data_IF_051928789631
#
_entry.id   IF_051928789631
#
_cell.length_a   1.000
_cell.length_b   1.000
_cell.length_c   1.000
_cell.angle_alpha   90.00
_cell.angle_beta   90.00
_cell.angle_gamma   90.00
#
_symmetry.space_group_name_H-M   'P 1'
#
loop_
_entity.id
_entity.type
_entity.pdbx_description
1 polymer ?
#
# COMPACT_ATOMS: atom_id res chain seq x y z
N UNK A 1 5.13 -37.86 -18.38
CA UNK A 1 4.33 -37.31 -17.18
C UNK A 1 5.06 -36.45 -16.03
N UNK A 2 6.29 -37.12 -16.08
CA UNK A 2 7.02 -36.65 -14.53
C UNK A 2 7.69 -35.76 -14.94
N UNK A 3 8.12 -35.29 -16.28
CA UNK A 3 8.88 -34.30 -17.10
C UNK A 3 7.80 -32.82 -17.04
N UNK A 4 6.82 -33.04 -17.80
CA UNK A 4 6.06 -31.83 -17.72
C UNK A 4 5.21 -31.61 -16.01
N UNK A 5 5.28 -32.13 -14.86
CA UNK A 5 4.91 -32.02 -13.60
C UNK A 5 6.41 -30.66 -13.13
N UNK A 6 7.69 -31.46 -13.64
CA UNK A 6 8.83 -30.92 -13.05
C UNK A 6 8.97 -29.81 -13.35
N UNK A 7 8.59 -29.65 -15.18
CA UNK A 7 8.43 -28.11 -15.34
C UNK A 7 7.49 -27.06 -15.09
N UNK A 8 6.42 -27.53 -14.68
CA UNK A 8 5.41 -26.76 -14.16
C UNK A 8 5.49 -26.21 -12.84
N UNK A 9 6.28 -27.06 -12.07
CA UNK A 9 6.92 -26.90 -10.56
C UNK A 9 7.69 -25.28 -10.71
N UNK A 10 8.72 -25.85 -11.99
CA UNK A 10 9.41 -24.92 -11.97
C UNK A 10 9.21 -23.16 -12.36
N UNK A 11 8.34 -23.62 -13.01
CA UNK A 11 7.49 -22.19 -13.70
C UNK A 11 6.84 -21.66 -12.36
N UNK A 12 6.43 -22.28 -11.34
CA UNK A 12 5.39 -21.64 -10.63
C UNK A 12 6.59 -20.97 -9.60
N UNK A 13 7.70 -21.24 -9.35
CA UNK A 13 8.85 -20.90 -8.78
C UNK A 13 9.38 -19.64 -9.53
N UNK A 14 8.96 -19.54 -11.23
CA UNK A 14 9.85 -18.25 -11.32
C UNK A 14 9.39 -17.27 -11.42
N UNK A 15 9.79 -16.11 -11.08
CA UNK A 15 10.03 -14.59 -11.40
C UNK A 15 8.65 -14.09 -12.33
N UNK A 16 7.41 -13.57 -12.02
CA UNK A 16 6.48 -13.34 -12.82
C UNK A 16 7.39 -12.42 -14.20
N UNK A 17 7.98 -11.15 -14.29
CA UNK A 17 8.74 -11.08 -15.44
C UNK A 17 8.88 -12.70 -16.64
N UNK A 18 9.74 -13.35 -15.94
CA UNK A 18 10.14 -14.75 -16.83
C UNK A 18 9.00 -15.62 -16.87
N UNK A 19 8.04 -15.73 -16.36
CA UNK A 19 6.67 -16.22 -17.15
C UNK A 19 5.75 -15.38 -18.26
N UNK A 20 6.06 -14.12 -18.30
CA UNK A 20 5.82 -13.12 -19.22
C UNK A 20 6.62 -13.09 -20.60
N UNK A 21 7.98 -13.52 -20.38
CA UNK A 21 8.69 -13.26 -21.26
C UNK A 21 8.98 -14.48 -21.73
N UNK A 22 8.49 -15.90 -21.51
CA UNK A 22 8.72 -16.74 -22.04
C UNK A 22 7.16 -17.34 -22.70
N UNK A 23 6.13 -16.69 -21.91
CA UNK A 23 4.72 -16.60 -22.62
C UNK A 23 4.81 -16.08 -24.32
N UNK A 24 5.13 -14.67 -24.06
CA UNK A 24 5.80 -13.95 -25.54
C UNK A 24 6.69 -14.75 -26.24
N UNK A 25 7.79 -15.18 -25.76
CA UNK A 25 9.13 -16.05 -26.90
C UNK A 25 7.78 -17.62 -27.53
N UNK A 26 6.64 -18.06 -26.48
CA UNK A 26 6.18 -18.97 -27.20
C UNK A 26 5.06 -18.95 -28.24
N UNK A 27 4.31 -17.28 -27.73
CA UNK A 27 3.07 -16.53 -28.89
C UNK A 27 4.33 -16.53 -30.27
N UNK A 28 5.28 -15.53 -30.01
CA UNK A 28 6.33 -14.92 -31.22
C UNK A 28 6.37 -16.44 -32.12
N UNK A 29 7.03 -17.47 -31.77
CA UNK A 29 7.56 -18.81 -32.03
C UNK A 29 6.47 -19.08 -32.93
N UNK A 30 4.95 -19.79 -32.39
CA UNK A 30 3.97 -19.70 -33.24
C UNK A 30 3.37 -19.10 -34.41
N UNK A 31 3.42 -18.09 -34.26
CA UNK A 31 3.11 -16.80 -35.62
C UNK A 31 4.14 -16.61 -36.44
N UNK A 32 5.14 -16.95 -35.92
CA UNK A 32 6.24 -17.00 -37.09
C UNK A 32 6.36 -18.52 -37.98
N UNK A 33 6.02 -19.48 -36.83
CA UNK A 33 6.26 -21.00 -37.71
C UNK A 33 4.89 -20.63 -38.86
N UNK A 34 3.89 -20.34 -38.24
CA UNK A 34 2.62 -20.18 -38.97
C UNK A 34 2.27 -19.49 -40.39
N UNK A 35 3.24 -18.06 -39.81
CA UNK A 35 3.45 -17.22 -41.32
C UNK A 35 4.38 -17.89 -42.45
N UNK A 36 5.66 -18.37 -41.78
CA UNK A 36 6.97 -18.79 -42.26
C UNK A 36 6.40 -20.11 -42.98
N UNK A 37 5.37 -21.26 -42.31
CA UNK A 37 4.82 -22.40 -43.28
C UNK A 37 4.21 -21.73 -44.31
N UNK A 38 3.18 -21.07 -44.08
CA UNK A 38 2.53 -20.44 -45.33
C UNK A 38 2.84 -19.46 -46.52
N UNK A 39 4.21 -18.58 -46.06
CA UNK A 39 4.73 -17.93 -46.98
C UNK A 39 5.93 -18.84 -47.95
N UNK A 40 6.66 -19.74 -47.19
CA UNK A 40 7.21 -20.78 -47.96
C UNK A 40 6.23 -21.65 -48.91
N UNK A 41 4.87 -21.70 -48.64
CA UNK A 41 3.98 -22.86 -49.06
C UNK A 41 3.57 -22.07 -50.84
N UNK A 42 3.48 -20.37 -50.35
CA UNK A 42 3.09 -19.58 -51.43
C UNK A 42 3.96 -19.61 -52.16
N UNK A 43 4.98 -19.47 -51.78
CA UNK A 43 6.50 -19.35 -52.58
C UNK A 43 6.69 -20.62 -53.86
N UNK A 44 6.25 -21.60 -53.10
CA UNK A 44 6.87 -23.15 -53.86
C UNK A 44 5.66 -22.76 -54.85
N UNK A 45 4.57 -22.52 -54.49
CA UNK A 45 3.21 -22.42 -55.82
C UNK A 45 3.80 -21.77 -56.21
N UNK A 46 4.05 -20.63 -56.10
CA UNK A 46 4.08 -19.35 -57.69
C UNK A 46 5.24 -20.06 -58.39
N UNK A 47 6.31 -20.41 -57.53
CA UNK A 47 8.02 -20.42 -58.05
C UNK A 47 7.46 -21.91 -59.54
N UNK A 48 6.42 -23.08 -58.86
CA UNK A 48 6.12 -24.00 -59.90
C UNK A 48 5.32 -23.72 -60.66
N UNK A 49 3.98 -22.71 -60.26
CA UNK A 49 3.12 -21.84 -61.87
C UNK A 49 4.38 -21.50 -62.53
N UNK A 50 5.01 -20.62 -62.70
CA UNK A 50 6.28 -20.10 -63.33
C UNK A 50 6.89 -21.56 -64.11
N UNK A 51 7.42 -21.98 -63.52
CA UNK A 51 8.12 -23.45 -64.29
C UNK A 51 6.91 -24.01 -65.23
N UNK A 52 5.80 -24.20 -64.42
CA UNK A 52 5.16 -24.82 -65.72
C UNK A 52 4.63 -23.97 -67.09
N UNK A 53 4.65 -22.02 -66.62
CA UNK A 53 4.54 -21.58 -67.31
C UNK A 53 5.50 -21.54 -68.48
N UNK A 54 6.80 -21.38 -68.53
CA UNK A 54 7.84 -20.89 -69.09
C UNK A 54 7.91 -23.01 -69.70
N UNK A 55 7.63 -23.99 -69.03
CA UNK A 55 7.75 -25.13 -69.84
C UNK A 55 6.66 -24.86 -71.18
N UNK A 56 5.52 -24.44 -70.62
CA UNK A 56 4.48 -24.29 -71.67
C UNK A 56 4.49 -23.55 -73.36
N UNK A 57 5.36 -22.27 -72.92
CA UNK A 57 5.89 -21.31 -74.00
C UNK A 57 7.41 -22.23 -74.80
N UNK A 58 7.53 -22.73 -74.07
CA UNK A 58 9.05 -24.00 -74.68
C UNK A 58 8.47 -24.50 -75.73
N UNK A 59 7.16 -25.55 -74.87
CA UNK A 59 6.67 -25.90 -75.88
C UNK A 59 5.87 -25.90 -77.30
N UNK A 60 5.27 -24.66 -76.97
CA UNK A 60 3.90 -24.28 -77.99
C UNK A 60 5.63 -23.46 -78.79
N UNK A 61 6.66 -23.19 -78.72
CA UNK A 61 7.39 -22.31 -79.47
C UNK A 61 7.81 -23.52 -80.30
N UNK A 62 8.30 -24.97 -80.00
CA UNK A 62 8.59 -26.06 -80.86
C UNK A 62 7.90 -26.51 -81.31
N UNK A 63 6.54 -27.22 -81.14
CA UNK A 63 5.87 -27.76 -81.96
C UNK A 63 5.70 -27.32 -83.37
N UNK A 64 5.22 -26.28 -83.42
CA UNK A 64 5.07 -25.86 -85.11
C UNK A 64 6.60 -26.26 -86.05
N UNK A 65 7.79 -26.53 -85.54
CA UNK A 65 9.26 -26.52 -86.21
C UNK A 65 9.01 -28.08 -86.12
N UNK A 66 8.53 -28.72 -85.54
CA UNK A 66 8.34 -30.22 -85.11
C UNK A 66 7.72 -30.99 -85.86
N UNK A 67 6.23 -30.39 -86.58
CA UNK A 67 5.53 -30.36 -87.13
C UNK A 67 5.66 -30.05 -89.16
N UNK A 68 6.31 -29.42 -89.33
CA UNK A 68 7.10 -28.89 -90.21
C UNK A 68 8.67 -30.20 -90.91
N UNK A 69 9.23 -30.44 -90.25
CA UNK A 69 10.46 -30.97 -90.24
C UNK A 69 10.34 -32.45 -90.10
N UNK A 70 10.18 -33.94 -90.29
CA UNK A 70 10.72 -35.13 -89.90
C UNK A 70 11.94 -34.85 -89.40
N UNK A 71 11.83 -34.90 -88.02
CA UNK A 71 13.37 -34.82 -87.47
C UNK A 71 14.03 -33.40 -86.49
N UNK A 72 13.35 -32.71 -87.00
CA UNK A 72 13.74 -31.37 -85.67
C UNK A 72 14.18 -31.33 -84.69
N UNK A 73 15.31 -30.97 -84.10
CA UNK A 73 15.80 -31.46 -82.62
C UNK A 73 15.07 -30.14 -81.61
N UNK A 74 14.24 -30.66 -80.66
CA UNK A 74 14.04 -29.15 -80.06
C UNK A 74 14.68 -28.82 -79.29
N UNK A 75 15.05 -27.38 -79.41
CA UNK A 75 15.33 -25.95 -79.25
C UNK A 75 15.96 -26.21 -77.34
N UNK A 76 17.15 -26.45 -76.45
CA UNK A 76 17.31 -27.02 -75.30
C UNK A 76 17.55 -25.52 -74.61
N UNK A 77 16.76 -25.45 -73.31
CA UNK A 77 17.52 -24.74 -72.22
C UNK A 77 18.41 -25.41 -71.39
N UNK A 78 19.65 -24.81 -70.69
CA UNK A 78 21.04 -25.42 -70.51
C UNK A 78 19.89 -26.54 -69.05
N UNK A 79 20.50 -27.57 -68.79
CA UNK A 79 20.03 -28.44 -68.03
C UNK A 79 18.60 -28.84 -68.14
N UNK A 80 17.74 -28.63 -69.28
CA UNK A 80 16.86 -29.27 -69.43
C UNK A 80 16.54 -30.06 -70.48
N UNK A 81 15.83 -31.04 -70.43
CA UNK A 81 15.24 -32.47 -71.46
C UNK A 81 14.11 -32.27 -72.46
N UNK A 82 14.59 -32.01 -73.39
CA UNK A 82 13.17 -32.13 -74.73
C UNK A 82 13.55 -33.40 -75.47
N UNK A 83 12.16 -34.14 -76.10
CA UNK A 83 11.98 -35.50 -76.29
C UNK A 83 11.15 -35.58 -77.00
N UNK A 84 10.95 -36.24 -78.00
CA UNK A 84 9.85 -36.50 -79.06
C UNK A 84 9.73 -37.86 -78.70
N UNK A 85 8.53 -38.60 -78.27
CA UNK A 85 8.09 -40.25 -78.07
C UNK A 85 7.29 -40.52 -78.45
N UNK A 86 7.52 -41.38 -79.63
CA UNK A 86 6.28 -41.96 -80.14
C UNK A 86 5.44 -43.75 -79.25
N UNK A 87 4.36 -43.31 -78.92
CA UNK A 87 3.33 -44.54 -78.59
C UNK A 87 3.35 -45.61 -79.37
N UNK A 88 3.57 -46.75 -79.02
CA UNK A 88 3.21 -47.61 -79.90
C UNK A 88 2.67 -49.08 -79.03
N UNK A 89 1.44 -49.60 -79.35
CA UNK A 89 1.08 -50.76 -78.57
C UNK A 89 1.41 -50.55 -76.37
N UNK A 90 1.18 -49.18 -76.22
CA UNK A 90 1.51 -48.91 -74.75
C UNK A 90 3.14 -48.40 -74.08
N UNK A 91 4.06 -48.85 -75.26
CA UNK A 91 5.30 -48.38 -74.91
C UNK A 91 5.44 -46.92 -75.62
N UNK A 92 6.25 -46.15 -74.74
CA UNK A 92 6.66 -45.00 -75.06
C UNK A 92 8.39 -45.21 -75.91
N UNK A 93 8.68 -44.96 -77.04
CA UNK A 93 9.81 -45.14 -77.79
C UNK A 93 10.79 -43.63 -77.92
N UNK A 94 11.42 -43.08 -77.57
CA UNK A 94 12.00 -42.06 -77.69
C UNK A 94 12.42 -41.74 -79.37
N UNK A 95 12.46 -41.09 -80.09
CA UNK A 95 13.10 -40.73 -81.38
C UNK A 95 14.31 -40.31 -81.31
N UNK A 96 14.62 -40.38 -82.27
CA UNK A 96 16.04 -40.14 -82.22
C UNK A 96 16.25 -37.95 -82.51
N UNK A 97 16.96 -37.57 -81.86
CA UNK A 97 17.08 -35.75 -82.17
C UNK A 97 16.82 -35.79 -80.66
N UNK A 98 16.55 -35.68 -79.77
CA UNK A 98 15.85 -35.13 -78.15
C UNK A 98 17.29 -34.91 -77.28
N UNK A 99 17.04 -34.59 -76.61
CA UNK A 99 18.51 -34.37 -75.14
C UNK A 99 17.76 -35.31 -74.14
N UNK A 100 18.08 -36.55 -73.46
CA UNK A 100 17.30 -37.34 -72.90
C UNK A 100 18.14 -37.43 -71.63
N UNK A 101 17.32 -38.16 -70.05
CA UNK A 101 18.98 -38.56 -69.31
C UNK A 101 18.80 -39.92 -69.70
N UNK A 102 20.21 -40.40 -69.16
CA UNK A 102 20.31 -41.97 -68.87
C UNK A 102 19.31 -42.63 -68.78
N UNK A 103 18.89 -42.83 -67.78
CA UNK A 103 17.18 -42.76 -67.27
C UNK A 103 16.46 -42.48 -68.18
N UNK A 104 15.27 -43.19 -69.01
CA UNK A 104 14.25 -42.64 -70.23
C UNK A 104 13.11 -43.50 -69.27
N UNK A 105 13.14 -44.08 -68.66
CA UNK A 105 12.01 -44.92 -67.96
C UNK A 105 10.74 -44.15 -68.02
N UNK A 106 11.18 -43.07 -66.45
CA UNK A 106 10.17 -41.69 -65.70
C UNK A 106 9.58 -40.99 -67.11
N UNK A 107 10.54 -40.57 -67.98
CA UNK A 107 9.64 -40.13 -69.13
C UNK A 107 8.73 -40.55 -69.89
N UNK A 108 9.33 -41.99 -70.37
CA UNK A 108 8.82 -42.44 -71.38
C UNK A 108 6.99 -43.22 -70.55
N UNK A 109 6.48 -43.12 -69.27
CA UNK A 109 5.67 -43.48 -68.44
C UNK A 109 4.85 -42.44 -68.45
N UNK A 110 5.28 -40.76 -68.32
CA UNK A 110 4.63 -40.01 -68.62
C UNK A 110 4.12 -39.77 -70.05
N UNK A 111 5.06 -39.94 -71.08
CA UNK A 111 4.87 -39.81 -72.74
C UNK A 111 3.43 -40.45 -72.86
N UNK A 112 3.34 -42.04 -72.57
CA UNK A 112 2.69 -42.97 -72.55
C UNK A 112 1.37 -42.39 -71.62
N UNK A 113 0.89 -41.38 -70.36
CA UNK A 113 -0.16 -41.27 -70.08
C UNK A 113 -0.19 -40.11 -70.94
N UNK A 114 0.41 -39.20 -71.41
CA UNK A 114 -0.09 -38.23 -72.40
C UNK A 114 -0.46 -38.54 -73.92
N UNK A 115 -1.14 -39.41 -74.31
CA UNK A 115 -1.78 -39.33 -75.87
C UNK A 115 -2.43 -39.17 -76.14
N UNK A 116 -3.41 -38.89 -74.93
CA UNK A 116 -4.75 -38.00 -75.59
C UNK A 116 -4.75 -36.82 -74.56
N UNK A 117 -4.86 -36.45 -73.70
CA UNK A 117 -4.22 -35.07 -72.80
C UNK A 117 -3.27 -34.56 -72.59
N UNK A 118 -2.93 -33.29 -72.23
CA UNK A 118 -1.92 -33.00 -71.65
C UNK A 118 -1.08 -33.57 -70.25
N UNK A 119 0.09 -33.66 -70.23
CA UNK A 119 0.21 -34.07 -68.68
C UNK A 119 1.08 -33.47 -67.48
N UNK A 120 1.23 -32.78 -66.62
CA UNK A 120 1.86 -32.35 -66.16
C UNK A 120 2.61 -33.00 -64.54
N UNK A 121 3.82 -33.73 -64.37
CA UNK A 121 3.98 -34.40 -63.25
C UNK A 121 5.57 -34.04 -63.42
N UNK A 122 5.59 -34.07 -61.75
CA UNK A 122 7.19 -34.14 -61.27
C UNK A 122 7.30 -35.24 -60.99
N UNK A 123 8.49 -35.86 -61.29
CA UNK A 123 9.44 -37.01 -61.93
C UNK A 123 11.05 -36.84 -61.04
N UNK A 124 11.19 -38.04 -60.22
CA UNK A 124 12.58 -38.37 -59.94
C UNK A 124 13.17 -39.06 -61.14
N UNK A 125 14.43 -38.33 -61.45
CA UNK A 125 15.53 -39.11 -62.77
C UNK A 125 16.41 -39.59 -62.07
N UNK A 126 16.89 -40.64 -62.05
CA UNK A 126 17.73 -41.55 -61.46
C UNK A 126 19.22 -40.34 -61.76
N UNK A 127 20.04 -40.23 -60.75
CA UNK A 127 21.08 -38.92 -61.00
C UNK A 127 21.19 -38.19 -61.64
N UNK A 128 20.05 -37.54 -61.46
CA UNK A 128 19.61 -36.18 -62.10
C UNK A 128 18.48 -35.40 -61.03
N UNK A 129 18.08 -36.03 -60.45
CA UNK A 129 17.17 -35.67 -58.86
C UNK A 129 15.81 -35.34 -59.82
N UNK A 130 14.98 -34.40 -59.24
CA UNK A 130 13.62 -34.46 -58.92
C UNK A 130 13.19 -33.23 -60.54
N UNK A 131 12.41 -33.53 -61.38
CA UNK A 131 12.00 -32.68 -62.61
C UNK A 131 10.66 -32.82 -62.82
N UNK A 132 10.19 -31.33 -63.13
CA UNK A 132 8.95 -31.18 -63.54
C UNK A 132 9.10 -31.43 -65.12
N UNK A 133 7.68 -32.28 -65.30
CA UNK A 133 8.03 -33.30 -66.62
C UNK A 133 6.36 -32.23 -67.25
N UNK A 134 6.42 -31.97 -68.46
CA UNK A 134 5.13 -31.92 -69.56
C UNK A 134 4.96 -32.24 -70.90
N UNK A 135 4.23 -33.34 -70.59
CA UNK A 135 4.04 -34.14 -71.94
C UNK A 135 2.77 -33.45 -72.79
N UNK A 136 3.37 -33.16 -74.03
CA UNK A 136 1.98 -32.62 -74.90
C UNK A 136 1.23 -33.40 -76.04
N UNK A 137 0.65 -34.20 -76.76
CA UNK A 137 0.10 -34.51 -77.85
C UNK A 137 0.71 -33.89 -79.07
N UNK A 138 1.37 -33.93 -79.78
CA UNK A 138 1.64 -33.22 -80.71
C UNK A 138 0.87 -33.29 -82.35
N UNK A 139 0.65 -34.57 -82.42
CA UNK A 139 -0.59 -35.39 -83.50
C UNK A 139 -0.79 -36.62 -83.10
N UNK A 140 -2.57 -36.12 -82.34
CA UNK A 140 -3.03 -36.94 -81.86
C UNK A 140 -3.10 -38.48 -82.76
N UNK A 141 -3.34 -38.36 -83.92
CA UNK A 141 -3.86 -39.44 -85.14
C UNK A 141 -2.17 -40.74 -84.38
N UNK A 142 -1.33 -40.34 -84.72
CA UNK A 142 -0.08 -40.72 -84.61
C UNK A 142 0.77 -41.47 -83.38
N UNK A 143 -0.13 -40.87 -82.11
CA UNK A 143 0.56 -41.13 -80.98
C UNK A 143 2.00 -40.47 -80.65
N UNK A 144 2.11 -39.11 -80.93
CA UNK A 144 3.79 -38.46 -81.03
C UNK A 144 3.39 -37.42 -79.99
N UNK A 145 4.59 -37.77 -78.59
CA UNK A 145 4.09 -36.51 -77.46
C UNK A 145 5.42 -36.22 -77.74
N UNK A 146 4.76 -35.05 -77.26
CA UNK A 146 6.40 -33.98 -76.79
C UNK A 146 6.48 -34.16 -75.46
N UNK A 147 7.77 -34.24 -74.70
CA UNK A 147 7.92 -34.37 -73.47
C UNK A 147 9.25 -33.47 -73.11
N UNK A 148 8.86 -32.51 -72.30
CA UNK A 148 10.08 -31.44 -71.62
C UNK A 148 10.01 -31.65 -70.16
N UNK A 149 11.19 -31.27 -69.77
CA UNK A 149 11.57 -31.68 -68.22
C UNK A 149 12.74 -30.89 -68.27
N UNK A 150 12.16 -30.05 -66.98
CA UNK A 150 12.99 -28.90 -66.15
C UNK A 150 13.39 -29.57 -64.62
N UNK A 151 14.35 -29.33 -64.28
CA UNK A 151 15.19 -29.28 -63.21
C UNK A 151 14.59 -28.84 -62.14
N UNK A 152 14.11 -29.15 -60.85
CA UNK A 152 13.41 -28.45 -59.58
C UNK A 152 14.69 -28.15 -59.00
N UNK A 153 15.80 -28.37 -59.30
CA UNK A 153 16.87 -28.81 -58.02
C UNK A 153 17.36 -26.60 -57.87
N UNK A 154 17.13 -26.11 -58.82
CA UNK A 154 16.91 -24.51 -58.35
C UNK A 154 15.86 -23.60 -57.27
N UNK A 155 15.22 -24.51 -57.93
CA UNK A 155 13.60 -23.99 -56.96
C UNK A 155 13.96 -24.51 -55.91
N UNK A 156 14.41 -26.21 -55.16
CA UNK A 156 14.58 -26.11 -53.69
C UNK A 156 15.45 -25.45 -53.32
N UNK A 157 16.89 -25.14 -54.25
CA UNK A 157 17.73 -24.49 -53.43
C UNK A 157 17.27 -22.54 -52.58
N UNK A 158 16.54 -22.00 -54.13
CA UNK A 158 15.60 -20.60 -53.77
C UNK A 158 15.15 -21.34 -52.57
N UNK A 159 14.33 -22.15 -52.71
CA UNK A 159 13.45 -22.24 -51.21
C UNK A 159 14.20 -22.44 -49.73
N UNK A 160 15.03 -23.30 -49.52
CA UNK A 160 15.84 -23.49 -48.94
C UNK A 160 17.00 -22.33 -48.67
N UNK A 161 17.48 -21.57 -49.19
CA UNK A 161 18.22 -20.03 -48.82
C UNK A 161 16.85 -19.02 -48.67
N UNK A 162 15.68 -19.45 -48.62
CA UNK A 162 14.35 -18.12 -48.49
C UNK A 162 14.38 -19.08 -46.86
N UNK A 163 14.45 -20.09 -46.57
CA UNK A 163 13.79 -20.49 -44.80
C UNK A 163 14.97 -20.67 -44.64
N UNK A 164 16.31 -20.40 -44.35
CA UNK A 164 17.76 -20.39 -43.62
C UNK A 164 17.37 -18.81 -43.37
N UNK A 165 17.01 -17.76 -44.28
CA UNK A 165 17.36 -16.54 -43.95
C UNK A 165 15.88 -16.25 -43.37
N UNK A 166 14.78 -16.81 -43.40
CA UNK A 166 13.47 -16.29 -42.44
C UNK A 166 13.99 -17.12 -41.46
N UNK A 167 14.59 -18.01 -40.98
CA UNK A 167 14.83 -18.51 -39.39
C UNK A 167 15.99 -17.90 -38.85
N UNK A 168 17.39 -17.41 -39.54
CA UNK A 168 17.97 -16.22 -39.02
C UNK A 168 17.14 -15.35 -38.73
N UNK A 169 16.39 -14.28 -39.70
CA UNK A 169 15.71 -13.16 -39.10
C UNK A 169 14.58 -13.29 -37.82
N UNK A 170 14.00 -14.77 -37.52
CA UNK A 170 13.36 -15.04 -36.68
C UNK A 170 14.76 -15.08 -35.20
N UNK A 171 15.43 -15.73 -34.98
CA UNK A 171 16.48 -15.66 -34.31
C UNK A 171 16.76 -14.23 -33.77
N UNK A 172 17.18 -13.65 -34.35
CA UNK A 172 17.33 -12.44 -34.27
C UNK A 172 16.54 -11.62 -33.66
N UNK A 173 15.05 -11.68 -34.16
CA UNK A 173 14.04 -10.99 -33.68
C UNK A 173 13.43 -11.23 -31.92
N UNK A 174 13.47 -12.65 -32.42
CA UNK A 174 13.54 -13.52 -30.61
C UNK A 174 14.66 -13.21 -29.67
N UNK A 175 16.01 -12.87 -29.98
CA UNK A 175 16.93 -12.43 -29.29
C UNK A 175 16.83 -11.01 -28.77
N UNK A 176 16.10 -9.62 -30.10
CA UNK A 176 16.04 -8.80 -29.46
C UNK A 176 14.50 -8.36 -28.48
N UNK A 177 13.65 -9.02 -28.98
CA UNK A 177 12.29 -9.40 -28.04
C UNK A 177 12.67 -9.71 -26.33
N UNK A 178 13.18 -10.61 -26.33
CA UNK A 178 13.99 -11.54 -24.81
C UNK A 178 14.84 -10.39 -24.32
N UNK A 179 15.49 -9.46 -24.70
CA UNK A 179 16.33 -8.62 -24.82
C UNK A 179 15.96 -7.48 -23.99
N UNK A 180 14.77 -7.03 -25.09
CA UNK A 180 13.70 -5.74 -24.95
C UNK A 180 13.12 -6.28 -23.41
N UNK A 181 12.48 -7.58 -23.53
CA UNK A 181 11.21 -7.79 -22.35
C UNK A 181 11.74 -7.90 -21.20
N UNK A 182 12.99 -8.32 -20.89
CA UNK A 182 13.62 -8.25 -19.96
C UNK A 182 14.65 -6.97 -19.17
N UNK A 183 14.74 -5.92 -20.17
CA UNK A 183 14.89 -4.58 -19.47
C UNK A 183 13.83 -3.74 -18.98
N UNK A 184 12.36 -4.29 -19.55
CA UNK A 184 11.50 -3.48 -19.23
C UNK A 184 10.93 -3.93 -18.40
N UNK A 185 10.70 -5.46 -18.29
CA UNK A 185 10.15 -6.12 -17.00
C UNK A 185 10.76 -5.80 -15.74
N UNK A 186 12.28 -5.59 -16.03
CA UNK A 186 13.30 -5.78 -14.45
C UNK A 186 13.03 -3.92 -14.33
N UNK A 187 12.77 -2.90 -15.20
CA UNK A 187 12.83 -1.72 -15.09
C UNK A 187 11.73 -1.45 -14.66
N UNK A 188 10.60 -1.92 -15.09
CA UNK A 188 9.31 -1.47 -14.21
C UNK A 188 8.61 -2.15 -13.00
N UNK A 189 9.39 -3.44 -12.62
CA UNK A 189 9.22 -3.96 -11.73
C UNK A 189 9.97 -4.21 -10.33
N UNK A 190 11.03 -3.59 -10.61
CA UNK A 190 12.36 -2.93 -9.37
C UNK A 190 11.79 -2.33 -8.65
N UNK A 191 11.05 -1.25 -8.73
CA UNK A 191 10.20 -0.47 -7.63
C UNK A 191 9.42 -1.31 -6.92
N UNK A 192 8.34 -1.93 -7.08
CA UNK A 192 7.85 -2.90 -6.53
C UNK A 192 8.46 -3.95 -5.25
N UNK A 193 9.73 -4.64 -6.17
CA UNK A 193 10.87 -5.36 -5.17
C UNK A 193 11.76 -4.65 -4.08
N UNK A 194 11.38 -3.61 -4.19
CA UNK A 194 12.21 -2.30 -3.06
C UNK A 194 11.19 -2.13 -2.16
N UNK A 195 9.98 -1.61 -2.58
CA UNK A 195 8.70 -1.59 -1.74
C UNK A 195 8.40 -2.66 -0.43
N UNK A 196 8.54 -3.98 -1.40
CA UNK A 196 8.72 -5.02 -0.25
C UNK A 196 9.39 -5.47 -0.26
N UNK A 197 10.90 -5.10 0.00
CA UNK A 197 12.21 -4.89 0.75
C UNK A 197 11.92 -4.02 2.03
N UNK A 198 11.54 -2.94 2.01
CA UNK A 198 11.45 -2.02 2.82
C UNK A 198 10.22 -2.26 3.55
N UNK A 199 8.96 -3.17 2.99
CA UNK A 199 8.37 -3.46 4.15
C UNK A 199 8.70 -5.05 4.78
N UNK A 200 9.15 -5.70 4.51
CA UNK A 200 10.08 -6.82 5.30
C UNK A 200 11.13 -6.12 5.97
N UNK A 201 11.80 -5.57 5.96
CA UNK A 201 12.24 -4.68 6.94
C UNK A 201 11.61 -3.94 7.88
N UNK A 202 10.61 -2.94 7.82
CA UNK A 202 9.67 -2.24 8.82
C UNK A 202 9.45 -3.73 9.93
N UNK A 203 8.80 -4.94 8.85
CA UNK A 203 7.81 -6.19 9.73
C UNK A 203 9.29 -6.90 10.61
N UNK A 204 10.45 -6.83 10.22
CA UNK A 204 11.47 -7.39 11.05
C UNK A 204 12.10 -6.94 12.16
N UNK A 205 11.45 -5.40 12.12
CA UNK A 205 12.01 -4.09 13.34
C UNK A 205 11.48 -4.64 14.45
N UNK A 206 11.83 -4.49 15.36
CA UNK A 206 11.09 -4.27 16.58
C UNK A 206 10.62 -2.62 17.24
N UNK A 207 9.48 -2.16 16.53
CA UNK A 207 8.84 -1.17 16.57
C UNK A 207 8.35 -0.61 17.98
N UNK A 208 8.76 -1.61 18.98
CA UNK A 208 8.66 -1.50 20.30
C UNK A 208 9.71 -0.40 21.19
N UNK A 209 11.13 -0.72 20.53
CA UNK A 209 12.64 -0.07 20.80
C UNK A 209 12.76 1.38 20.00
N UNK A 210 12.42 1.06 18.58
CA UNK A 210 12.90 2.38 17.80
C UNK A 210 11.90 2.61 16.90
N UNK A 211 11.50 4.17 17.31
CA UNK A 211 10.11 3.91 16.51
C UNK A 211 10.38 5.02 15.03
N UNK A 212 11.35 5.64 15.13
CA UNK A 212 11.44 5.80 13.66
C UNK A 212 11.85 5.06 12.57
N UNK A 213 10.76 4.68 11.46
CA UNK A 213 11.15 4.38 10.45
C UNK A 213 11.75 4.54 9.42
N UNK A 214 13.52 3.96 9.44
CA UNK A 214 14.16 4.80 8.45
C UNK A 214 13.79 5.47 7.27
N UNK A 215 13.01 4.57 6.70
CA UNK A 215 12.70 4.43 4.73
C UNK A 215 11.53 4.56 4.44
N UNK A 216 11.30 5.45 3.68
CA UNK A 216 10.22 5.98 2.21
C UNK A 216 10.62 5.10 1.34
N UNK A 217 9.71 4.55 0.69
CA UNK A 217 9.79 4.14 -1.13
C UNK A 217 10.34 5.04 -2.16
N UNK A 218 11.24 5.20 -2.09
CA UNK A 218 12.42 6.04 -2.91
C UNK A 218 11.58 6.44 -4.38
N UNK A 219 11.65 7.05 -5.07
CA UNK A 219 11.26 7.33 -6.57
C UNK A 219 12.07 6.77 -7.65
N UNK A 220 11.90 5.33 -8.11
CA UNK A 220 12.85 4.74 -8.64
C UNK A 220 12.31 3.99 -10.32
N UNK A 221 11.00 5.05 -10.80
CA UNK A 221 10.48 4.90 -12.06
C UNK A 221 9.88 3.68 -11.66
N UNK A 222 8.46 4.04 -12.47
CA UNK A 222 7.51 2.94 -13.01
C UNK A 222 6.64 3.97 -13.68
N UNK A 223 5.82 2.82 -14.52
CA UNK A 223 4.28 3.34 -14.46
C UNK A 223 3.72 4.31 -13.69
N UNK A 224 2.42 4.71 -13.89
CA UNK A 224 1.34 5.41 -13.29
C UNK A 224 0.98 4.65 -11.87
N UNK A 225 0.93 3.54 -12.17
CA UNK A 225 0.47 2.53 -11.48
C UNK A 225 1.23 2.45 -10.04
N UNK A 226 2.38 2.41 -10.40
CA UNK A 226 3.80 2.39 -9.68
C UNK A 226 3.70 3.50 -8.43
N UNK A 227 3.86 4.49 -9.33
CA UNK A 227 3.51 5.23 -8.80
C UNK A 227 2.61 5.95 -7.87
N UNK A 228 1.52 5.60 -8.02
CA UNK A 228 0.10 5.45 -7.56
C UNK A 228 0.73 4.67 -5.85
N UNK A 229 1.05 3.25 -6.18
CA UNK A 229 1.35 2.65 -5.36
C UNK A 229 1.71 3.10 -4.15
N UNK A 230 2.98 3.46 -4.65
CA UNK A 230 4.20 4.41 -4.00
C UNK A 230 3.53 5.38 -3.03
N UNK A 231 2.92 5.98 -3.53
CA UNK A 231 2.45 7.28 -2.82
C UNK A 231 1.25 6.25 -1.86
N UNK A 232 0.65 5.65 -2.15
CA UNK A 232 -0.09 5.22 -1.39
C UNK A 232 0.24 4.40 0.21
N UNK A 233 1.22 3.56 -0.48
CA UNK A 233 2.21 3.16 0.51
C UNK A 233 2.83 3.61 1.63
N UNK A 234 3.80 5.21 0.86
CA UNK A 234 4.47 6.27 1.78
C UNK A 234 3.15 6.66 2.74
N UNK A 235 2.09 7.02 2.29
CA UNK A 235 0.83 7.27 3.34
C UNK A 235 0.48 6.71 4.26
N UNK A 236 0.26 5.64 3.80
CA UNK A 236 0.37 4.43 4.93
C UNK A 236 1.58 4.21 5.99
N UNK A 237 2.77 4.38 5.89
CA UNK A 237 3.49 4.54 6.78
C UNK A 237 3.94 5.76 7.46
N UNK A 238 3.50 6.90 6.66
CA UNK A 238 3.44 7.85 6.91
C UNK A 238 2.02 8.47 8.26
N UNK A 239 0.85 7.49 8.27
CA UNK A 239 -0.01 7.26 9.46
C UNK A 239 0.42 6.37 10.65
N UNK A 240 1.23 5.65 10.23
CA UNK A 240 1.49 4.13 10.79
C UNK A 240 2.56 5.16 11.74
N UNK A 241 3.37 5.78 11.63
CA UNK A 241 4.81 6.53 12.05
C UNK A 241 3.85 7.85 13.08
N UNK A 242 2.90 8.55 12.89
CA UNK A 242 2.06 9.05 12.82
C UNK A 242 1.35 8.77 15.03
N UNK A 243 0.87 7.22 14.53
CA UNK A 243 0.03 6.33 15.36
C UNK A 243 1.46 5.83 16.52
N UNK A 244 2.26 5.85 16.13
CA UNK A 244 3.06 4.95 16.65
C UNK A 244 3.75 6.69 17.69
N UNK A 245 4.02 7.57 17.53
CA UNK A 245 4.48 8.40 18.01
C UNK A 245 3.28 8.90 19.21
N UNK A 246 2.11 9.08 18.83
CA UNK A 246 0.96 9.03 19.39
C UNK A 246 0.75 7.99 20.83
N UNK A 247 1.45 7.00 20.22
CA UNK A 247 0.97 5.55 21.16
C UNK A 247 2.86 5.84 22.37
N UNK A 248 3.61 6.41 22.06
CA UNK A 248 4.44 6.37 22.78
C UNK A 248 4.55 7.79 23.92
N UNK A 249 4.03 8.58 23.47
CA UNK A 249 3.47 9.93 23.82
C UNK A 249 2.61 9.35 25.27
N UNK A 250 1.40 8.79 25.13
CA UNK A 250 0.57 8.46 25.66
C UNK A 250 1.34 7.69 26.69
N UNK A 251 2.03 6.40 26.38
CA UNK A 251 2.51 5.29 27.34
C UNK A 251 3.46 6.42 27.94
N UNK A 252 4.41 7.60 27.62
CA UNK A 252 5.51 8.06 28.67
C UNK A 252 4.55 8.90 29.62
N UNK A 253 3.62 9.11 28.91
CA UNK A 253 2.32 10.42 29.70
C UNK A 253 1.88 9.22 31.26
N UNK A 254 1.53 8.09 30.63
CA UNK A 254 0.90 7.01 31.44
C UNK A 254 1.83 6.83 33.01
N UNK A 255 3.05 6.45 32.46
CA UNK A 255 4.45 5.95 33.12
C UNK A 255 4.80 6.83 34.00
N UNK A 256 4.91 8.61 34.03
CA UNK A 256 5.12 9.29 34.67
C UNK A 256 3.67 9.94 35.78
N UNK A 257 2.29 9.45 34.81
CA UNK A 257 0.99 9.55 36.57
C UNK A 257 1.45 8.46 37.43
N UNK A 258 1.91 7.12 37.13
CA UNK A 258 2.23 6.14 37.89
C UNK A 258 2.89 6.31 38.80
N UNK A 259 4.35 6.97 38.63
CA UNK A 259 5.39 7.15 39.19
C UNK A 259 4.85 8.39 40.22
N UNK A 260 4.12 9.31 39.62
CA UNK A 260 3.74 10.27 40.86
C UNK A 260 2.55 10.19 41.84
N UNK A 261 1.85 9.48 41.24
CA UNK A 261 0.78 8.89 41.82
C UNK A 261 1.36 7.86 43.05
N UNK A 262 2.14 7.11 42.95
CA UNK A 262 3.07 5.89 43.55
C UNK A 262 3.58 6.96 44.70
N UNK A 263 4.94 8.14 44.38
CA UNK A 263 5.33 8.95 45.09
C UNK A 263 3.73 10.29 46.19
N UNK A 264 3.28 10.01 45.95
CA UNK A 264 2.04 11.27 46.47
C UNK A 264 1.14 9.79 47.83
N UNK A 265 0.80 8.74 46.74
CA UNK A 265 0.13 8.06 47.88
C UNK A 265 1.47 7.18 49.22
N UNK A 266 2.20 7.16 48.74
CA UNK A 266 3.78 6.80 49.36
C UNK A 266 3.81 7.59 51.03
N UNK A 267 3.74 9.09 50.83
CA UNK A 267 3.68 10.10 52.05
C UNK A 267 2.93 9.85 52.94
N UNK A 268 1.75 10.17 52.46
CA UNK A 268 0.66 9.86 53.59
C UNK A 268 0.62 8.38 54.37
N UNK A 269 1.09 7.50 53.51
CA UNK A 269 0.77 6.06 54.24
C UNK A 269 1.95 5.94 54.81
N UNK A 270 3.34 6.46 54.79
CA UNK A 270 4.42 6.61 55.59
C UNK A 270 3.84 7.31 56.75
N UNK A 271 3.06 8.25 56.71
CA UNK A 271 2.78 9.41 57.85
C UNK A 271 1.25 8.62 58.86
N UNK A 272 0.76 7.68 58.21
CA UNK A 272 -0.26 6.93 58.77
C UNK A 272 0.81 5.99 59.39
N UNK A 273 1.80 5.30 59.05
CA UNK A 273 2.04 4.12 59.73
C UNK A 273 3.23 4.91 60.81
N UNK A 274 3.69 5.55 61.10
CA UNK A 274 4.26 6.21 61.95
C UNK A 274 3.57 7.14 63.07
N UNK A 275 2.53 7.63 62.73
CA UNK A 275 1.22 7.67 63.91
C UNK A 275 0.45 6.42 64.75
N UNK A 276 0.52 5.40 63.44
CA UNK A 276 0.19 4.10 64.35
C UNK A 276 1.47 3.61 64.97
N UNK A 277 2.57 3.60 64.77
CA UNK A 277 3.49 3.27 65.49
C UNK A 277 3.54 4.27 66.78
N UNK A 278 3.44 5.48 66.93
CA UNK A 278 3.86 6.43 67.77
C UNK A 278 2.28 6.38 68.70
N UNK A 279 0.91 5.66 68.27
CA UNK A 279 0.32 5.48 69.01
C UNK A 279 -0.31 3.90 69.64
N UNK A 280 0.86 3.09 69.88
CA UNK A 280 1.38 1.81 70.10
C UNK A 280 2.47 2.25 71.81
N UNK A 281 4.04 3.09 71.31
CA UNK A 281 4.34 3.30 71.89
C UNK A 281 3.62 4.41 73.60
N UNK A 282 3.41 5.30 72.88
CA UNK A 282 3.45 6.78 73.48
C UNK A 282 2.29 6.99 74.24
N UNK A 283 0.97 5.67 73.94
CA UNK A 283 -0.92 5.92 74.32
C UNK A 283 -0.99 5.15 75.66
N UNK A 284 0.22 4.36 76.49
CA UNK A 284 0.04 3.94 77.22
C UNK A 284 -0.66 5.20 78.38
N UNK A 285 0.23 6.37 78.70
CA UNK A 285 0.22 7.48 79.46
C UNK A 285 -0.51 8.72 79.55
N UNK A 286 -1.09 8.96 78.12
CA UNK A 286 -1.46 10.37 78.00
C UNK A 286 -2.67 10.33 77.16
N UNK A 287 -4.24 10.29 77.42
CA UNK A 287 -5.25 10.54 76.46
C UNK A 287 -5.42 11.33 75.57
N UNK A 288 -4.51 12.61 75.89
CA UNK A 288 -5.00 13.42 74.82
C UNK A 288 -3.69 13.80 73.86
N UNK A 289 -2.70 12.90 73.51
CA UNK A 289 -1.90 12.34 72.70
C UNK A 289 -2.34 11.49 71.98
N UNK A 290 -3.08 10.25 72.74
CA UNK A 290 -3.76 9.54 72.15
C UNK A 290 -4.91 9.96 70.95
N UNK A 291 -5.77 11.04 71.40
CA UNK A 291 -6.75 11.34 70.14
C UNK A 291 -6.27 12.17 69.26
N UNK A 292 -4.77 13.39 69.44
CA UNK A 292 -4.02 14.06 68.40
C UNK A 292 -3.73 13.07 67.24
N UNK A 293 -3.02 11.57 68.00
CA UNK A 293 -2.46 10.79 66.80
C UNK A 293 -3.37 10.18 65.96
N UNK A 294 -4.22 9.74 66.52
CA UNK A 294 -5.65 9.53 65.91
C UNK A 294 -6.47 10.40 64.90
N UNK A 295 -6.56 11.39 65.45
CA UNK A 295 -6.83 12.79 64.43
C UNK A 295 -5.76 13.08 63.61
N UNK A 296 -4.43 12.90 63.58
CA UNK A 296 -3.72 12.56 62.45
C UNK A 296 -3.86 11.81 61.11
N UNK A 297 -4.66 10.48 61.78
CA UNK A 297 -4.49 9.09 61.31
C UNK A 297 -5.82 9.30 60.21
N UNK A 298 -6.64 9.81 61.27
CA UNK A 298 -8.25 10.10 60.18
C UNK A 298 -7.85 11.46 59.32
N UNK A 299 -6.83 12.18 59.36
CA UNK A 299 -6.95 13.58 58.66
C UNK A 299 -5.88 13.01 57.04
N UNK A 300 -5.08 12.06 57.67
CA UNK A 300 -4.37 11.52 56.29
C UNK A 300 -5.19 10.14 55.35
N UNK A 301 -6.04 9.76 56.32
CA UNK A 301 -6.69 8.83 55.70
C UNK A 301 -7.76 9.41 54.89
N UNK A 302 -7.96 10.55 55.23
CA UNK A 302 -9.58 11.12 54.52
C UNK A 302 -8.37 12.13 53.02
N UNK A 303 -7.18 12.68 53.25
CA UNK A 303 -6.51 12.94 51.78
C UNK A 303 -6.31 12.13 51.31
N UNK A 304 -6.22 10.32 51.54
CA UNK A 304 -5.79 9.69 50.77
C UNK A 304 -6.94 8.85 50.02
N UNK A 305 -8.20 9.31 50.21
CA UNK A 305 -9.59 9.05 49.89
C UNK A 305 -9.51 10.40 48.82
N UNK A 306 -9.40 11.39 49.09
CA UNK A 306 -9.27 12.68 48.04
C UNK A 306 -8.76 12.22 46.84
N UNK A 307 -7.50 11.77 47.53
CA UNK A 307 -6.36 11.32 46.47
C UNK A 307 -6.89 10.24 45.70
N UNK A 308 -6.90 9.70 45.91
CA UNK A 308 -7.18 8.37 45.10
C UNK A 308 -8.59 8.36 43.87
N UNK A 309 -9.86 9.46 44.57
CA UNK A 309 -10.69 10.09 43.83
C UNK A 309 -10.45 10.43 43.04
N UNK A 310 -9.90 11.42 42.99
CA UNK A 310 -8.85 12.54 41.93
C UNK A 310 -8.23 11.20 41.04
N UNK A 311 -7.77 10.58 41.15
CA UNK A 311 -6.27 9.77 40.38
C UNK A 311 -7.63 9.35 39.66
N UNK A 312 -8.70 8.28 40.20
CA UNK A 312 -9.83 7.65 39.64
C UNK A 312 -9.96 8.68 38.46
N UNK A 313 -11.06 9.49 39.01
CA UNK A 313 -11.65 10.90 38.18
C UNK A 313 -10.77 11.16 36.67
N UNK A 314 -9.45 11.65 36.78
CA UNK A 314 -8.51 11.94 35.82
C UNK A 314 -8.31 10.98 35.05
N UNK A 315 -8.31 9.63 35.49
CA UNK A 315 -8.22 8.77 34.22
C UNK A 315 -9.33 7.98 34.14
N UNK A 316 -10.34 8.49 34.58
CA UNK A 316 -11.81 8.22 33.12
C UNK A 316 -12.06 9.22 32.59
N UNK A 317 -11.36 10.34 33.01
CA UNK A 317 -11.41 11.97 31.55
C UNK A 317 -10.38 11.93 30.56
N UNK A 318 -9.87 11.10 31.06
CA UNK A 318 -8.26 10.99 30.34
C UNK A 318 -8.23 9.88 28.86
N UNK A 319 -9.56 8.34 29.44
CA UNK A 319 -10.32 7.87 28.22
C UNK A 319 -10.64 8.34 27.33
N UNK A 320 -10.79 7.52 26.31
CA UNK A 320 -11.45 8.19 24.57
C UNK A 320 -13.49 8.66 25.29
N UNK A 321 -13.48 9.08 24.33
CA UNK A 321 -15.40 9.92 24.97
C UNK A 321 -16.25 8.75 25.09
N UNK A 322 -16.10 7.73 25.20
CA UNK A 322 -16.82 6.48 25.16
C UNK A 322 -17.07 6.28 26.71
N UNK A 323 -16.39 6.89 27.79
CA UNK A 323 -16.03 5.84 29.21
C UNK A 323 -16.62 6.76 30.17
N UNK A 324 -16.48 8.15 30.00
CA UNK A 324 -17.29 9.10 31.10
C UNK A 324 -17.69 9.80 30.80
N UNK A 325 -19.06 9.90 30.53
CA UNK A 325 -20.30 10.72 30.41
C UNK A 325 -20.49 11.36 31.24
N UNK A 326 -20.75 12.59 30.78
CA UNK A 326 -21.17 13.78 31.95
C UNK A 326 -23.01 13.42 32.31
N UNK A 327 -23.22 13.66 33.11
CA UNK A 327 -24.76 13.89 33.71
C UNK A 327 -25.24 15.46 33.30
N UNK A 328 -25.58 15.81 31.93
CA UNK A 328 -25.94 16.88 31.69
C UNK A 328 -27.29 17.27 32.13
N UNK A 329 -27.83 18.11 32.87
CA UNK A 329 -29.08 18.56 33.09
C UNK A 329 -28.70 19.93 33.17
N UNK A 330 -29.83 20.18 32.97
CA UNK A 330 -29.91 22.29 33.28
C UNK A 330 -29.88 22.72 34.66
N UNK A 331 -28.76 23.18 35.05
CA UNK A 331 -28.13 23.75 36.68
C UNK A 331 -28.53 25.41 36.25
N UNK A 332 -29.47 25.96 37.55
CA UNK A 332 -29.46 27.16 37.87
C UNK A 332 -28.33 27.71 38.38
N UNK A 333 -27.31 28.81 37.48
CA UNK A 333 -25.79 29.34 37.76
C UNK A 333 -26.05 30.25 39.15
N UNK A 334 -26.92 30.64 39.53
CA UNK A 334 -27.24 31.29 40.64
C UNK A 334 -27.12 30.64 42.06
N UNK A 335 -28.13 29.48 41.84
CA UNK A 335 -28.25 28.27 42.83
C UNK A 335 -26.75 27.52 43.25
N UNK A 336 -26.17 27.27 42.20
CA UNK A 336 -24.78 26.70 41.95
C UNK A 336 -23.39 27.28 42.76
N UNK A 337 -23.58 28.62 42.64
CA UNK A 337 -22.77 29.44 43.03
C UNK A 337 -22.85 29.89 44.48
N UNK A 338 -24.45 30.41 44.96
CA UNK A 338 -24.96 30.13 46.70
C UNK A 338 -24.37 29.35 47.14
N UNK A 339 -24.60 27.61 47.10
CA UNK A 339 -24.36 26.82 47.69
C UNK A 339 -23.11 26.30 47.47
N UNK A 340 -22.06 26.71 46.85
CA UNK A 340 -20.55 26.71 46.80
C UNK A 340 -19.83 27.54 47.62
N UNK A 341 -20.69 28.69 47.76
CA UNK A 341 -20.27 30.35 48.63
C UNK A 341 -20.27 29.51 49.86
N UNK A 342 -21.86 29.06 50.31
CA UNK A 342 -22.14 28.86 51.61
C UNK A 342 -21.23 27.81 52.09
N UNK A 343 -21.33 26.74 51.45
CA UNK A 343 -20.34 25.82 51.98
C UNK A 343 -18.84 26.26 52.24
N UNK A 344 -18.20 27.47 51.24
CA UNK A 344 -17.01 27.41 51.57
C UNK A 344 -16.78 28.33 53.20
N UNK A 345 -17.91 29.33 53.22
CA UNK A 345 -17.75 30.12 54.41
C UNK A 345 -18.19 29.08 55.73
N UNK A 346 -18.75 27.95 55.59
CA UNK A 346 -19.26 27.30 56.55
C UNK A 346 -17.71 26.28 57.39
N UNK A 347 -16.94 25.77 55.95
CA UNK A 347 -15.78 24.85 55.98
C UNK A 347 -14.94 26.00 56.26
N UNK A 348 -14.52 27.41 56.20
CA UNK A 348 -13.63 28.26 56.14
C UNK A 348 -13.68 29.28 57.00
N UNK A 349 -14.35 29.59 57.69
CA UNK A 349 -14.66 30.91 58.44
C UNK A 349 -13.48 32.02 58.15
N UNK A 350 -12.17 31.94 58.42
CA UNK A 350 -11.63 32.40 58.41
C UNK A 350 -11.26 33.22 56.96
N UNK A 351 -11.42 32.50 55.92
CA UNK A 351 -11.51 33.52 54.75
C UNK A 351 -12.87 34.12 54.46
N UNK A 352 -13.14 35.37 54.81
CA UNK A 352 -13.96 36.47 54.19
C UNK A 352 -14.32 36.08 52.72
N UNK A 353 -15.80 35.28 52.15
CA UNK A 353 -16.46 35.31 51.16
C UNK A 353 -17.08 36.43 50.56
N UNK A 354 -16.75 37.01 49.40
CA UNK A 354 -18.29 37.44 49.03
C UNK A 354 -18.27 36.92 47.55
N UNK A 355 -19.52 37.42 47.39
CA UNK A 355 -20.64 36.48 46.22
C UNK A 355 -20.89 38.12 45.40
N UNK A 356 -20.12 37.62 44.13
CA UNK A 356 -20.18 38.80 42.81
C UNK A 356 -21.67 39.00 42.68
N UNK A 357 -22.34 39.30 41.55
CA UNK A 357 -22.68 39.73 41.06
C UNK A 357 -23.21 38.33 40.35
N UNK A 358 -24.98 37.65 41.08
CA UNK A 358 -25.49 36.13 40.56
C UNK A 358 -26.69 36.79 39.16
N UNK A 359 -26.05 35.84 38.04
CA UNK A 359 -26.71 36.20 37.07
C UNK A 359 -28.46 35.41 37.17
N UNK A 360 -29.43 36.10 37.36
CA UNK A 360 -30.65 35.20 37.88
C UNK A 360 -31.80 35.04 36.48
N UNK A 361 -31.54 33.86 36.50
CA UNK A 361 -32.20 32.83 35.54
C UNK A 361 -31.55 32.62 34.42
N UNK A 362 -30.01 32.19 35.04
CA UNK A 362 -28.89 32.06 33.71
C UNK A 362 -29.06 30.41 33.78
N UNK A 363 -29.38 29.35 33.02
CA UNK A 363 -29.43 27.95 33.00
C UNK A 363 -28.22 27.83 32.50
N UNK A 364 -27.64 26.91 32.52
CA UNK A 364 -26.35 26.15 31.88
C UNK A 364 -26.48 24.49 31.85
N UNK A 365 -25.94 23.97 31.03
CA UNK A 365 -26.49 22.45 30.29
C UNK A 365 -24.96 22.30 31.00
N UNK A 366 -25.15 21.17 32.24
CA UNK A 366 -23.83 20.91 33.27
C UNK A 366 -24.68 19.43 34.02
N UNK A 367 -22.91 18.73 34.33
CA UNK A 367 -23.12 18.50 35.30
C UNK A 367 -22.95 18.88 36.79
N UNK A 368 -23.94 19.04 37.29
CA UNK A 368 -24.00 19.63 38.36
C UNK A 368 -22.86 19.05 39.34
N UNK A 369 -22.70 17.92 39.89
CA UNK A 369 -21.63 17.23 40.65
C UNK A 369 -20.25 17.66 40.50
N UNK A 370 -20.30 17.82 39.13
CA UNK A 370 -18.76 18.29 38.10
C UNK A 370 -18.23 19.54 38.34
N UNK A 371 -19.01 20.36 38.36
CA UNK A 371 -18.97 21.33 38.36
C UNK A 371 -19.13 22.06 39.88
N UNK A 372 -20.02 21.63 40.65
CA UNK A 372 -19.73 21.92 41.94
C UNK A 372 -18.10 21.69 42.68
N UNK A 373 -17.35 20.15 41.96
CA UNK A 373 -16.37 19.98 42.36
C UNK A 373 -15.19 21.02 41.67
N UNK A 374 -15.52 21.75 40.66
CA UNK A 374 -14.90 22.59 39.93
C UNK A 374 -14.16 23.63 40.93
N UNK A 375 -16.24 24.33 41.50
CA UNK A 375 -16.00 25.32 42.47
C UNK A 375 -15.29 25.29 43.56
N UNK A 376 -15.63 23.69 44.24
CA UNK A 376 -15.09 23.28 45.41
C UNK A 376 -13.36 23.50 45.63
N UNK A 377 -12.59 23.05 44.52
CA UNK A 377 -11.28 23.11 44.29
C UNK A 377 -10.83 24.48 44.36
N UNK A 378 -11.77 25.63 43.33
CA UNK A 378 -10.60 26.95 42.99
C UNK A 378 -11.02 27.46 44.44
N UNK A 379 -11.45 27.17 45.13
CA UNK A 379 -12.19 28.31 46.45
C UNK A 379 -11.34 27.57 47.38
N UNK A 380 -11.10 25.97 47.39
CA UNK A 380 -9.99 25.62 48.41
C UNK A 380 -8.70 26.14 47.94
N UNK A 381 -8.33 26.35 46.53
CA UNK A 381 -7.19 26.22 46.30
C UNK A 381 -7.05 28.29 47.06
N UNK A 382 -7.65 28.99 46.88
CA UNK A 382 -8.15 30.34 47.33
C UNK A 382 -7.68 30.45 48.64
N UNK A 383 -7.88 29.74 49.90
CA UNK A 383 -7.79 29.08 50.88
C UNK A 383 -6.78 29.22 51.56
N UNK A 384 -6.24 27.69 50.51
CA UNK A 384 -4.91 26.86 51.14
C UNK A 384 -3.50 27.97 50.81
N UNK A 385 -3.53 28.68 49.60
CA UNK A 385 -2.25 29.49 49.24
C UNK A 385 -2.83 30.76 49.42
N UNK A 386 -3.61 31.47 50.75
CA UNK A 386 -3.58 32.78 51.02
C UNK A 386 -3.39 32.90 52.64
N UNK A 387 -2.81 33.68 53.26
CA UNK A 387 -3.25 34.22 54.47
C UNK A 387 -4.70 34.03 54.94
N UNK A 388 -4.92 33.49 56.43
CA UNK A 388 -6.11 33.52 56.88
C UNK A 388 -6.42 35.27 56.79
N UNK A 389 -7.77 35.21 56.66
CA UNK A 389 -8.42 36.74 56.50
C UNK A 389 -8.42 37.47 55.40
N UNK A 390 -7.05 36.76 53.94
CA UNK A 390 -7.90 37.29 52.81
C UNK A 390 -9.11 36.84 52.39
N UNK A 391 -9.71 38.29 51.72
CA UNK A 391 -11.00 38.09 51.21
C UNK A 391 -10.64 37.50 49.84
N UNK A 392 -11.73 36.37 49.46
CA UNK A 392 -12.12 35.53 48.22
C UNK A 392 -13.05 36.03 47.93
N UNK A 393 -13.37 36.11 46.45
CA UNK A 393 -14.95 36.64 45.71
C UNK A 393 -14.99 34.99 44.45
N UNK A 394 -16.57 35.33 44.49
CA UNK A 394 -16.94 34.28 43.86
C UNK A 394 -18.09 34.58 43.19
N UNK A 395 -17.81 34.95 41.68
CA UNK A 395 -18.95 35.32 40.65
C UNK A 395 -19.13 34.72 39.47
N UNK A 396 -20.40 34.47 39.30
CA UNK A 396 -20.43 34.32 37.78
C UNK A 396 -21.74 35.41 36.87
N UNK A 397 -21.15 35.41 35.54
CA UNK A 397 -21.94 36.07 34.65
C UNK A 397 -22.17 35.49 33.28
N UNK A 398 -23.34 35.26 32.56
CA UNK A 398 -23.83 34.88 31.33
C UNK A 398 -22.86 36.24 30.02
N UNK A 399 -22.46 35.64 29.26
CA UNK A 399 -21.41 36.41 27.99
C UNK A 399 -22.02 36.24 26.85
N UNK A 400 -23.40 36.11 25.77
CA UNK A 400 -23.51 35.20 25.05
C UNK A 400 -24.26 33.69 25.14
N UNK A 401 -23.72 32.95 24.68
CA UNK A 401 -23.50 31.70 24.14
C UNK A 401 -22.66 30.94 25.41
N UNK A 402 -22.19 32.02 26.27
CA UNK A 402 -21.15 30.91 27.17
C UNK A 402 -21.47 31.60 28.86
N UNK A 403 -21.05 30.94 29.66
CA UNK A 403 -21.15 31.51 31.20
C UNK A 403 -19.31 31.59 31.72
N UNK A 404 -19.36 32.33 32.28
CA UNK A 404 -18.25 32.75 32.74
C UNK A 404 -17.99 32.77 34.46
N UNK A 405 -17.95 32.03 35.09
CA UNK A 405 -17.24 31.94 36.05
C UNK A 405 -15.77 32.41 36.69
N UNK A 406 -15.44 33.32 37.88
CA UNK A 406 -14.42 33.45 38.30
C UNK A 406 -14.60 33.60 40.12
N UNK A 407 -13.44 32.96 39.81
CA UNK A 407 -12.60 32.95 41.52
C UNK A 407 -11.74 33.78 41.46
N UNK A 408 -11.62 34.82 42.71
CA UNK A 408 -10.61 35.85 42.64
C UNK A 408 -10.12 35.80 44.30
N UNK A 409 -8.99 35.69 44.33
CA UNK A 409 -8.60 36.11 45.89
C UNK A 409 -7.38 37.32 45.96
N UNK A 410 -7.01 37.65 47.33
CA UNK A 410 -6.08 39.19 47.65
C UNK A 410 -4.93 38.37 47.80
N UNK A 411 -4.36 37.32 47.78
CA UNK A 411 -3.23 36.49 48.18
C UNK A 411 -1.77 37.10 47.38
N UNK A 412 -0.87 36.62 47.85
CA UNK A 412 0.80 36.35 47.62
C UNK A 412 0.82 36.65 45.71
N UNK A 413 -0.05 35.86 45.10
CA UNK A 413 -0.05 36.09 43.64
C UNK A 413 1.02 34.63 43.06
N UNK A 414 0.73 34.13 41.32
CA UNK A 414 1.55 33.20 41.28
C UNK A 414 2.39 33.55 40.10
N UNK A 415 4.21 33.43 40.72
CA UNK A 415 5.32 33.47 39.79
C UNK A 415 4.71 33.58 38.58
N UNK A 416 5.23 34.16 37.63
CA UNK A 416 4.97 34.27 36.02
C UNK A 416 5.32 33.06 35.18
N UNK A 417 6.73 32.03 35.96
CA UNK A 417 6.96 30.46 35.12
C UNK A 417 6.43 30.16 35.85
N UNK A 418 5.61 29.68 36.48
CA UNK A 418 4.87 29.04 36.87
C UNK A 418 3.06 28.77 36.64
N UNK A 419 2.87 30.41 35.75
CA UNK A 419 1.33 30.15 35.79
C UNK A 419 0.53 29.28 34.62
N UNK A 420 1.94 28.83 33.34
CA UNK A 420 1.44 28.10 32.55
C UNK A 420 1.34 26.30 33.27
N UNK A 421 1.85 26.28 34.71
CA UNK A 421 2.00 24.78 35.00
C UNK A 421 1.19 24.45 36.18
N UNK A 422 0.62 25.28 36.79
CA UNK A 422 -0.38 24.88 38.10
C UNK A 422 -1.22 23.98 37.47
N UNK A 423 -1.65 24.39 36.53
CA UNK A 423 -2.35 23.07 36.19
C UNK A 423 -2.04 21.97 35.60
N UNK A 424 -0.75 21.58 35.55
CA UNK A 424 -0.37 20.19 35.19
C UNK A 424 -0.14 19.30 36.75
N UNK A 425 -0.60 18.29 36.37
CA UNK A 425 -0.65 17.16 37.97
C UNK A 425 0.64 17.37 38.29
N UNK A 426 0.54 17.02 39.88
CA UNK A 426 1.32 17.27 41.13
C UNK A 426 2.44 18.65 40.98
N UNK A 427 1.34 19.33 39.96
CA UNK A 427 2.82 20.71 40.45
C UNK A 427 2.38 21.36 41.50
N UNK A 428 3.43 21.91 42.04
CA UNK A 428 3.19 22.97 43.37
C UNK A 428 4.30 23.75 43.13
N UNK A 429 4.24 25.25 43.72
CA UNK A 429 4.98 26.17 43.36
C UNK A 429 6.31 26.29 44.51
N UNK A 430 5.89 25.67 45.70
CA UNK A 430 6.81 25.36 46.81
C UNK A 430 6.47 24.30 47.41
N UNK A 431 7.71 23.66 47.24
CA UNK A 431 7.84 22.48 47.99
C UNK A 431 8.04 22.34 49.89
N UNK A 432 8.58 23.86 50.03
CA UNK A 432 9.36 23.33 51.52
C UNK A 432 8.71 24.59 52.78
N UNK A 433 7.38 24.94 52.10
CA UNK A 433 6.39 25.89 52.89
C UNK A 433 5.17 25.33 53.70
N UNK A 434 4.65 24.33 52.44
CA UNK A 434 3.07 23.86 52.74
C UNK A 434 3.27 22.32 53.36
N UNK A 435 4.28 21.71 53.58
CA UNK A 435 4.56 20.40 54.51
C UNK A 435 3.29 20.47 55.53
N UNK A 436 2.80 21.01 55.87
CA UNK A 436 1.31 21.30 57.16
C UNK A 436 0.07 21.03 56.50
N UNK A 437 0.03 22.05 55.12
CA UNK A 437 -1.48 21.78 54.98
C UNK A 437 -1.66 22.18 53.63
N UNK A 438 -0.65 21.54 52.72
CA UNK A 438 -1.00 21.33 51.15
C UNK A 438 -1.55 20.28 50.74
N UNK A 439 -2.61 20.90 49.87
CA UNK A 439 -3.07 20.09 48.79
C UNK A 439 -2.31 18.72 47.94
N UNK A 440 -2.84 18.38 47.28
CA UNK A 440 -2.55 17.09 46.49
C UNK A 440 -1.63 17.58 45.04
N UNK A 441 -1.55 18.85 44.73
CA UNK A 441 -1.38 18.95 43.39
C UNK A 441 -2.01 18.55 42.25
N UNK A 442 -3.35 17.85 42.74
CA UNK A 442 -4.26 17.52 41.66
C UNK A 442 -5.57 18.28 41.65
N UNK A 443 -5.99 19.17 42.25
CA UNK A 443 -7.34 19.48 42.35
C UNK A 443 -7.21 20.61 41.10
N UNK A 444 -5.86 21.48 40.64
CA UNK A 444 -6.21 22.60 38.97
C UNK A 444 -6.27 21.74 38.22
N UNK A 445 -5.02 20.50 37.84
CA UNK A 445 -5.26 19.51 37.15
C UNK A 445 -7.09 18.89 37.15
N UNK A 446 -7.75 18.58 38.36
CA UNK A 446 -8.59 18.08 38.00
C UNK A 446 -9.66 19.16 37.30
N UNK A 447 -9.64 20.46 38.16
CA UNK A 447 -10.41 21.47 37.51
C UNK A 447 -10.50 21.81 36.24
N UNK A 448 -9.31 21.62 35.82
CA UNK A 448 -8.89 21.95 33.69
C UNK A 448 -9.44 20.47 33.14
N UNK A 449 -9.43 19.27 33.67
CA UNK A 449 -9.72 18.27 32.87
C UNK A 449 -11.58 18.27 33.22
N UNK A 450 -12.29 18.90 34.27
CA UNK A 450 -13.70 18.76 34.44
C UNK A 450 -13.88 19.80 33.22
N UNK A 451 -13.21 21.10 33.42
CA UNK A 451 -13.92 22.43 32.70
C UNK A 451 -13.65 21.67 30.99
N UNK A 452 -12.59 21.17 30.48
CA UNK A 452 -12.47 20.42 29.35
C UNK A 452 -13.67 19.52 28.78
N UNK A 453 -14.16 18.94 29.51
CA UNK A 453 -14.90 17.62 29.40
C UNK A 453 -16.24 18.39 29.52
N UNK A 454 -16.23 19.68 29.75
CA UNK A 454 -17.89 20.52 29.43
C UNK A 454 -17.34 21.54 28.35
N UNK A 455 -16.76 20.99 27.61
CA UNK A 455 -16.39 21.88 26.29
C UNK A 455 -15.72 23.42 26.29
N UNK A 456 -14.88 23.85 27.72
CA UNK A 456 -14.83 24.82 28.37
C UNK A 456 -13.58 25.08 28.01
N UNK A 457 -13.19 26.37 28.81
CA UNK A 457 -11.48 26.80 28.72
C UNK A 457 -11.34 27.16 30.20
N UNK A 458 -10.20 27.59 31.02
CA UNK A 458 -9.69 28.33 32.12
C UNK A 458 -8.52 28.40 32.08
N UNK A 459 -8.84 30.11 32.74
CA UNK A 459 -6.95 31.15 33.02
C UNK A 459 -6.62 31.00 33.80
N UNK A 460 -5.87 32.03 34.13
CA UNK A 460 -5.70 32.05 35.52
C UNK A 460 -5.07 33.88 35.07
N UNK A 461 -5.09 34.90 35.72
CA UNK A 461 -4.71 36.55 35.64
C UNK A 461 -4.13 36.52 37.04
N UNK A 462 -2.74 36.47 37.52
CA UNK A 462 -2.34 36.55 38.30
C UNK A 462 -1.16 37.59 38.66
N UNK A 463 -1.20 38.58 39.90
CA UNK A 463 -0.50 39.36 40.36
C UNK A 463 -0.46 39.28 41.80
N UNK A 464 0.66 40.01 42.29
CA UNK A 464 0.84 40.18 43.82
C UNK A 464 -0.61 40.73 44.41
N UNK A 465 -1.03 40.46 45.42
CA UNK A 465 -2.82 41.07 45.69
C UNK A 465 -3.45 40.69 45.09
N UNK A 466 -3.61 39.63 43.79
CA UNK A 466 -4.45 39.79 42.80
C UNK A 466 -4.73 38.27 42.52
N UNK A 467 -5.20 37.12 42.46
CA UNK A 467 -5.27 35.79 41.58
C UNK A 467 -6.43 35.73 41.32
N UNK A 468 -7.28 35.90 39.78
CA UNK A 468 -8.35 35.41 39.26
C UNK A 468 -7.87 34.59 38.59
N UNK A 469 -8.93 33.06 38.83
CA UNK A 469 -9.61 32.20 37.79
C UNK A 469 -10.29 32.19 37.38
N UNK A 470 -10.73 32.15 35.85
CA UNK A 470 -11.68 32.30 34.89
C UNK A 470 -11.99 30.82 34.47
N UNK A 471 -13.36 30.98 34.26
CA UNK A 471 -13.88 29.24 33.99
C UNK A 471 -14.67 29.84 32.60
N UNK A 472 -14.49 29.78 31.77
CA UNK A 472 -15.68 29.83 30.22
C UNK A 472 -16.45 28.90 29.98
N UNK A 473 -17.38 28.91 29.80
CA UNK A 473 -18.07 27.13 29.91
C UNK A 473 -19.37 27.41 28.92
N UNK A 474 -19.74 26.93 28.06
CA UNK A 474 -20.70 27.40 26.74
C UNK A 474 -21.93 26.47 27.16
N UNK A 475 -23.13 27.43 26.98
CA UNK A 475 -24.31 27.57 27.87
C UNK A 475 -25.23 26.02 27.29
N UNK A 476 -24.89 25.71 26.32
CA UNK A 476 -25.29 24.26 25.80
C UNK A 476 -24.28 23.47 24.71
N UNK A 477 -23.92 22.55 25.43
CA UNK A 477 -22.77 21.16 24.51
C UNK A 477 -23.11 21.06 23.49
N UNK A 478 -22.91 21.42 22.29
CA UNK A 478 -23.13 21.05 20.89
C UNK A 478 -22.95 19.57 20.88
#
# INVERSE_FOLDING_TARGET
MKMLRRWYDAWRRSRLGTRLALGLGVLALIVFAVVGTVMVGIMKGYLNDRLDEQLAKTQISQVPSLRTTHGGKPQQAYGWFSAVFSVQNGDALPQAGGSLPPDTKALAKVAEDATQTEVLRTVYIEDKGTYRVRACPIERDQNIVLVSAAPQADLDRTVSQLVMVEVVAFLLALAVLVIAGRLVLRRGLRPLSDMAGTAHDIASHDLTTNADLPVRARPNGGGAEVEELRTAFNLMLAHLDSSLVARREANERLRRFIADASHELRTPLTSIRGYAELFRYEAANEPAEREAHLSKIREETQRMSVLVDDLLLLARLDAPESEAPLRLVDVDLAELLTDAGEAFTAGRPEHPLTLGPLPEGVVLQADPVRLRQVLDNLLANAAVHTPPGTAVTLSGAASGAEVVLRVSDAGPGIPPEARERIFDRFFRVDTARTRGNGGTGLGLSVVRSLVSAHGGTIEVESVPGATTFTVRLPRRLS
#
